data_IF_545250609910
#
_entry.id   IF_545250609910
#
_cell.length_a   1.000
_cell.length_b   1.000
_cell.length_c   1.000
_cell.angle_alpha   90.00
_cell.angle_beta   90.00
_cell.angle_gamma   90.00
#
_symmetry.space_group_name_H-M   'P 1'
#
loop_
_entity.id
_entity.type
_entity.pdbx_description
1 polymer ?
#
# COMPACT_ATOMS: atom_id res chain seq x y z
N UNK A 1 1.38 19.52 18.21
CA UNK A 1 -0.44 20.40 18.83
C UNK A 1 0.53 21.59 19.65
N UNK A 2 1.15 21.18 20.57
CA UNK A 2 1.98 22.64 20.99
C UNK A 2 2.47 24.03 20.67
N UNK A 3 2.90 23.53 19.66
CA UNK A 3 3.73 24.70 18.58
C UNK A 3 2.60 24.96 17.43
N UNK A 4 1.64 24.25 16.66
CA UNK A 4 0.95 24.40 15.47
C UNK A 4 -0.01 26.01 16.27
N UNK A 5 -0.08 26.49 15.13
CA UNK A 5 -1.34 27.33 14.98
C UNK A 5 -2.88 26.92 14.73
N UNK A 6 -3.17 25.62 14.08
CA UNK A 6 -4.06 24.99 14.50
C UNK A 6 -4.16 23.58 14.27
N UNK A 7 -4.93 22.75 14.84
CA UNK A 7 -4.88 21.08 14.51
C UNK A 7 -5.88 20.58 13.96
N UNK A 8 -5.88 19.13 13.55
CA UNK A 8 -6.62 18.40 12.85
C UNK A 8 -6.93 17.15 13.66
N UNK A 9 -7.41 16.68 14.35
CA UNK A 9 -7.50 15.49 15.17
C UNK A 9 -8.15 14.35 13.61
N UNK A 10 -7.54 13.09 14.10
CA UNK A 10 -8.10 11.85 12.87
C UNK A 10 -9.13 10.87 13.61
N UNK A 11 -9.40 11.60 14.80
CA UNK A 11 -9.99 10.42 15.87
C UNK A 11 -9.77 9.01 15.69
N UNK A 12 -8.63 8.57 14.88
CA UNK A 12 -8.54 7.10 14.91
C UNK A 12 -8.28 6.20 15.83
N UNK A 13 -8.50 7.06 16.99
CA UNK A 13 -8.14 6.16 18.52
C UNK A 13 -6.61 5.57 18.90
N UNK A 14 -6.45 4.94 20.17
CA UNK A 14 -5.57 4.15 20.08
C UNK A 14 -4.65 2.78 19.09
N UNK A 15 -3.88 3.35 18.58
CA UNK A 15 -3.45 1.86 17.77
C UNK A 15 -2.68 1.04 18.65
N UNK A 16 -3.06 -0.70 18.71
CA UNK A 16 -2.91 -1.56 19.74
C UNK A 16 -1.21 -2.18 19.07
N UNK A 17 -1.45 -2.39 17.55
CA UNK A 17 -0.56 -3.25 16.87
C UNK A 17 0.48 -2.28 16.41
N UNK A 18 2.01 -3.07 16.34
CA UNK A 18 3.22 -2.07 15.87
C UNK A 18 2.68 -1.60 14.55
N UNK A 19 2.45 -2.67 13.55
CA UNK A 19 1.41 -1.86 12.22
C UNK A 19 0.94 -0.76 11.87
N UNK A 20 1.03 -0.01 11.70
CA UNK A 20 -0.08 1.19 11.84
C UNK A 20 -1.04 0.98 10.67
N UNK A 21 -2.49 1.01 11.07
CA UNK A 21 -3.40 0.85 10.30
C UNK A 21 -4.61 1.78 9.88
N UNK A 22 -5.54 1.84 11.33
CA UNK A 22 -6.52 2.54 11.08
C UNK A 22 -5.91 4.10 11.00
N UNK A 23 -4.83 4.05 11.89
CA UNK A 23 -4.13 5.57 11.96
C UNK A 23 -3.88 5.60 10.40
N UNK A 24 -3.25 5.61 9.53
CA UNK A 24 -2.71 5.61 8.23
C UNK A 24 -3.97 6.20 7.30
N UNK A 25 -4.77 5.00 7.09
CA UNK A 25 -6.11 5.46 6.53
C UNK A 25 -7.13 6.89 6.89
N UNK A 26 -7.37 6.84 8.64
CA UNK A 26 -7.53 8.52 9.66
C UNK A 26 -6.46 9.30 8.80
N UNK A 27 -5.06 9.37 8.86
CA UNK A 27 -4.65 10.42 8.43
C UNK A 27 -5.10 11.00 6.48
N UNK A 28 -5.03 9.65 5.98
CA UNK A 28 -5.38 9.72 4.36
C UNK A 28 -6.75 11.03 4.27
N UNK A 29 -7.71 10.03 5.51
CA UNK A 29 -9.04 10.88 4.84
C UNK A 29 -9.08 12.41 5.20
N UNK A 30 -8.00 12.84 6.52
CA UNK A 30 -8.07 13.91 6.84
C UNK A 30 -7.20 14.76 5.75
N UNK A 31 -6.28 14.53 5.04
CA UNK A 31 -5.42 15.30 4.07
C UNK A 31 -6.62 14.97 3.33
N UNK A 32 -7.71 14.13 2.71
CA UNK A 32 -8.59 14.44 1.45
C UNK A 32 -9.75 15.63 1.74
N UNK A 33 -9.78 15.85 2.94
CA UNK A 33 -10.79 17.15 3.53
C UNK A 33 -9.82 18.18 3.46
N UNK A 34 -9.12 18.22 3.79
CA UNK A 34 -7.86 19.84 3.68
C UNK A 34 -7.93 19.87 2.47
N UNK A 35 -7.44 19.38 1.74
CA UNK A 35 -7.18 19.44 0.11
C UNK A 35 -8.29 19.99 -0.41
N UNK A 36 -9.58 19.18 0.06
CA UNK A 36 -10.89 19.64 -0.45
C UNK A 36 -11.44 21.53 0.30
N UNK A 37 -10.99 21.57 1.40
CA UNK A 37 -11.13 22.49 1.91
C UNK A 37 -9.97 23.88 1.48
N UNK A 38 -9.08 23.30 1.37
CA UNK A 38 -8.45 24.38 0.61
C UNK A 38 -8.24 24.37 -0.80
N UNK A 39 -8.66 23.55 -1.85
CA UNK A 39 -9.46 24.22 -2.96
C UNK A 39 -10.74 25.14 -2.79
N UNK A 40 -11.32 24.74 -2.31
CA UNK A 40 -12.83 26.00 -1.80
C UNK A 40 -12.41 27.27 -1.86
N UNK A 41 -10.90 27.12 -0.37
CA UNK A 41 -10.85 28.37 0.37
C UNK A 41 -10.13 29.30 -1.31
N UNK A 42 -9.62 28.62 -2.08
CA UNK A 42 -8.76 28.83 -2.96
C UNK A 42 -9.45 29.36 -4.13
N UNK A 43 -10.48 29.30 -4.06
CA UNK A 43 -11.76 28.85 -5.67
C UNK A 43 -11.28 28.34 -6.54
N UNK A 44 -10.48 27.22 -6.58
CA UNK A 44 -10.25 26.57 -7.50
C UNK A 44 -10.80 25.19 -7.75
N UNK A 45 -11.49 24.59 -6.89
CA UNK A 45 -12.45 23.46 -6.69
C UNK A 45 -13.85 23.63 -7.00
N UNK A 46 -14.59 23.61 -7.97
CA UNK A 46 -15.80 23.87 -8.74
C UNK A 46 -16.75 23.43 -7.72
N UNK A 47 -18.30 24.20 -7.22
CA UNK A 47 -18.91 22.96 -5.91
C UNK A 47 -19.38 22.04 -6.41
N UNK A 48 -19.78 21.87 -7.73
CA UNK A 48 -20.19 20.04 -8.09
C UNK A 48 -18.86 19.29 -7.66
N UNK A 49 -18.02 19.20 -8.48
CA UNK A 49 -16.40 19.09 -7.98
C UNK A 49 -16.57 18.65 -6.73
N UNK A 50 -16.30 19.59 -5.78
CA UNK A 50 -16.43 19.36 -4.37
C UNK A 50 -17.36 18.63 -3.71
N UNK A 51 -18.79 18.75 -4.30
CA UNK A 51 -20.01 17.45 -4.20
C UNK A 51 -19.71 16.12 -3.98
N UNK A 52 -19.13 15.81 -4.89
CA UNK A 52 -19.04 14.48 -5.62
C UNK A 52 -17.49 13.64 -4.77
N UNK A 53 -16.51 14.78 -4.69
CA UNK A 53 -15.63 14.06 -3.49
C UNK A 53 -16.28 13.60 -2.49
N UNK A 54 -16.97 15.23 -1.78
CA UNK A 54 -17.42 14.67 -0.61
C UNK A 54 -17.96 13.35 -0.31
N UNK A 55 -19.20 13.33 -1.54
CA UNK A 55 -19.99 12.28 -1.53
C UNK A 55 -18.78 10.67 -1.75
N UNK A 56 -18.37 10.62 -2.21
CA UNK A 56 -17.05 9.51 -2.42
C UNK A 56 -16.37 9.32 -1.18
N UNK A 57 -15.84 10.24 -0.66
CA UNK A 57 -15.15 9.96 0.57
C UNK A 57 -15.97 9.70 1.98
N UNK A 58 -17.51 9.97 1.82
CA UNK A 58 -18.28 9.59 2.87
C UNK A 58 -18.42 7.84 2.62
N UNK A 59 -18.52 7.41 1.07
CA UNK A 59 -18.81 6.69 0.76
C UNK A 59 -17.51 5.41 1.50
N UNK A 60 -16.58 5.61 1.23
CA UNK A 60 -15.28 4.83 1.96
C UNK A 60 -15.27 4.07 2.69
N UNK A 61 -16.16 4.07 3.64
CA UNK A 61 -16.34 3.13 5.13
C UNK A 61 -17.20 2.04 4.63
N UNK A 62 -18.20 2.26 3.99
CA UNK A 62 -19.35 1.91 3.72
C UNK A 62 -18.40 0.49 2.80
N UNK A 63 -17.82 0.97 1.81
CA UNK A 63 -16.75 0.16 1.06
C UNK A 63 -15.85 -0.84 1.51
N UNK A 64 -15.26 -0.33 2.60
CA UNK A 64 -14.36 -1.04 3.47
C UNK A 64 -15.08 -2.41 4.59
N UNK A 65 -16.22 -1.82 4.65
CA UNK A 65 -17.26 -2.86 5.76
C UNK A 65 -17.30 -3.65 4.80
N UNK A 66 -18.28 -3.63 3.35
CA UNK A 66 -18.30 -5.03 2.39
C UNK A 66 -16.98 -5.22 2.36
N UNK A 67 -15.93 -5.64 2.08
CA UNK A 67 -14.44 -5.69 1.67
C UNK A 67 -14.11 -6.43 3.22
N UNK A 68 -14.73 -5.91 4.03
CA UNK A 68 -13.66 -6.74 5.60
C UNK A 68 -15.13 -7.84 5.62
N UNK A 69 -16.68 -7.47 5.19
CA UNK A 69 -17.64 -8.61 5.19
C UNK A 69 -17.14 -9.99 4.12
N UNK A 70 -16.99 -9.45 2.98
CA UNK A 70 -16.62 -10.46 2.06
C UNK A 70 -15.35 -10.73 2.26
N UNK A 71 -14.09 -10.54 2.62
CA UNK A 71 -13.35 -11.18 3.59
C UNK A 71 -13.56 -12.55 4.89
N UNK A 72 -14.43 -12.19 5.10
CA UNK A 72 -15.03 -12.86 6.69
C UNK A 72 -15.58 -14.39 5.94
N UNK A 73 -15.97 -14.15 4.89
CA UNK A 73 -17.38 -14.93 3.87
C UNK A 73 -16.49 -15.94 3.70
N UNK A 74 -14.96 -15.97 3.21
CA UNK A 74 -14.15 -16.30 2.48
C UNK A 74 -12.94 -16.53 2.94
N UNK A 75 -12.85 -16.92 4.60
CA UNK A 75 -11.66 -16.75 5.15
C UNK A 75 -10.61 -17.74 4.67
N UNK A 76 -11.65 -18.99 4.87
CA UNK A 76 -10.97 -20.19 4.44
C UNK A 76 -9.97 -20.32 3.31
N UNK A 77 -10.76 -19.73 1.92
CA UNK A 77 -9.98 -19.50 0.65
C UNK A 77 -8.86 -18.93 1.01
N UNK A 78 -9.16 -17.06 1.92
CA UNK A 78 -7.37 -16.42 1.76
C UNK A 78 -6.91 -16.56 2.57
N UNK A 79 -7.03 -18.15 3.81
CA UNK A 79 -6.13 -18.47 4.87
C UNK A 79 -5.21 -20.08 3.58
N UNK A 80 -5.80 -20.52 2.91
CA UNK A 80 -5.76 -21.62 1.84
C UNK A 80 -4.68 -20.40 0.59
N UNK A 81 -4.30 -19.58 0.39
CA UNK A 81 -4.10 -18.72 -0.63
C UNK A 81 -2.71 -18.48 -0.03
N UNK A 82 -3.21 -17.69 1.47
CA UNK A 82 -2.29 -16.83 2.34
C UNK A 82 -0.79 -18.33 2.23
N UNK A 83 -1.21 -19.82 2.42
CA UNK A 83 -0.07 -20.79 3.09
C UNK A 83 -0.06 -20.94 1.73
N UNK A 84 -0.39 -21.58 0.52
CA UNK A 84 0.04 -21.92 -0.34
C UNK A 84 0.93 -20.57 -1.42
N UNK A 85 0.99 -19.47 -1.03
CA UNK A 85 1.83 -18.55 -0.98
C UNK A 85 3.29 -18.38 -0.51
N UNK A 86 2.77 -18.61 0.87
CA UNK A 86 4.02 -19.16 2.14
C UNK A 86 5.13 -20.45 1.51
N UNK A 87 4.23 -21.37 1.22
CA UNK A 87 4.95 -22.45 0.55
C UNK A 87 5.73 -22.15 -0.51
N UNK A 88 5.23 -21.51 -1.62
CA UNK A 88 5.56 -21.27 -2.84
C UNK A 88 7.08 -19.98 -2.77
N UNK A 89 6.65 -19.32 -1.61
CA UNK A 89 7.88 -18.35 -1.41
C UNK A 89 9.50 -19.22 -0.69
N UNK A 90 8.65 -19.92 0.24
CA UNK A 90 9.83 -20.69 0.61
C UNK A 90 10.34 -21.97 -0.01
N UNK A 91 9.62 -22.21 -1.76
CA UNK A 91 10.43 -23.29 -2.15
C UNK A 91 11.65 -22.20 -3.02
N UNK A 92 10.92 -20.80 -3.77
CA UNK A 92 12.08 -20.28 -4.24
C UNK A 92 12.89 -20.02 -3.30
N UNK A 93 12.99 -19.61 -1.95
CA UNK A 93 14.16 -19.57 -1.18
C UNK A 93 14.92 -20.59 -1.21
N UNK A 94 14.24 -21.59 -1.16
CA UNK A 94 15.22 -23.04 -0.76
C UNK A 94 15.83 -23.46 -2.46
N UNK A 95 15.46 -23.02 -3.51
CA UNK A 95 16.09 -22.86 -4.95
C UNK A 95 17.06 -21.77 -4.91
N UNK A 96 17.05 -20.53 -4.33
CA UNK A 96 18.31 -19.63 -4.29
C UNK A 96 19.48 -20.19 -3.34
N UNK A 97 18.81 -21.09 -2.10
CA UNK A 97 20.18 -20.95 -1.39
C UNK A 97 20.75 -22.13 -1.46
N UNK A 98 19.92 -23.31 -2.53
CA UNK A 98 20.55 -24.81 -2.74
C UNK A 98 21.51 -24.40 -4.64
N UNK A 99 21.55 -23.71 -5.03
CA UNK A 99 22.17 -23.22 -6.21
C UNK A 99 23.57 -23.06 -6.12
N UNK A 100 24.37 -23.59 -5.53
CA UNK A 100 25.63 -23.40 -6.14
C UNK A 100 26.38 -23.18 -7.11
N UNK A 101 26.21 -21.99 -7.31
CA UNK A 101 26.72 -21.17 -8.90
C UNK A 101 27.92 -20.40 -9.11
N UNK A 102 28.62 -20.08 -7.71
CA UNK A 102 29.41 -19.74 -7.49
C UNK A 102 29.27 -18.09 -7.98
N UNK A 103 27.78 -17.38 -8.12
CA UNK A 103 28.07 -16.59 -8.75
C UNK A 103 27.25 -15.45 -7.44
N UNK A 104 27.46 -14.00 -7.29
CA UNK A 104 26.78 -13.54 -5.61
C UNK A 104 25.33 -13.22 -6.15
N UNK A 105 25.06 -14.22 -5.28
CA UNK A 105 23.12 -13.71 -5.14
C UNK A 105 22.98 -12.29 -4.51
N UNK A 106 22.50 -11.78 -4.89
CA UNK A 106 22.16 -10.43 -4.52
C UNK A 106 21.02 -10.14 -3.13
N UNK A 107 20.22 -10.89 -2.87
CA UNK A 107 19.23 -11.38 -1.24
C UNK A 107 19.39 -12.27 -0.85
N UNK A 108 19.77 -12.68 -0.09
CA UNK A 108 19.50 -14.60 0.57
C UNK A 108 18.24 -14.96 0.86
N UNK A 109 17.60 -13.81 1.36
CA UNK A 109 16.06 -13.46 1.93
C UNK A 109 14.84 -13.18 0.68
N UNK A 110 15.26 -13.14 -0.21
CA UNK A 110 14.30 -12.50 -1.38
C UNK A 110 13.93 -10.91 -1.03
N UNK A 111 12.74 -10.57 -1.76
CA UNK A 111 12.60 -9.53 -1.63
C UNK A 111 11.03 -8.90 -2.02
N UNK A 112 10.43 -8.12 -1.77
CA UNK A 112 9.30 -7.38 -2.42
C UNK A 112 9.70 -6.13 -3.02
N UNK A 113 8.97 -5.77 -4.30
CA UNK A 113 8.57 -4.91 -4.56
C UNK A 113 7.39 -4.30 -4.84
N UNK A 114 6.92 -2.94 -4.09
CA UNK A 114 5.77 -2.49 -4.46
C UNK A 114 5.65 -1.25 -5.03
N UNK A 115 5.06 -1.27 -6.57
CA UNK A 115 4.97 -0.64 -7.34
C UNK A 115 3.30 0.12 -7.08
N UNK A 116 3.52 1.14 -7.43
CA UNK A 116 1.87 2.31 -7.47
C UNK A 116 2.50 3.55 -8.68
N UNK A 117 1.62 3.87 -9.05
CA UNK A 117 1.52 5.21 -9.84
C UNK A 117 0.57 6.18 -9.53
N UNK A 118 1.35 7.56 -9.52
CA UNK A 118 0.67 8.58 -8.90
C UNK A 118 0.02 8.29 -7.60
N UNK A 119 -1.32 8.55 -7.06
CA UNK A 119 -1.67 8.49 -5.98
C UNK A 119 -2.13 7.23 -5.41
N UNK A 120 -1.45 6.31 -6.02
CA UNK A 120 -1.33 4.76 -5.70
C UNK A 120 0.40 4.13 -5.05
N UNK A 121 1.34 5.31 -5.10
CA UNK A 121 2.90 5.00 -4.74
C UNK A 121 2.93 5.31 -3.86
N UNK A 122 2.11 6.33 -2.61
CA UNK A 122 2.28 6.12 -1.28
C UNK A 122 1.69 5.23 -0.84
N UNK A 123 0.48 4.48 -1.52
CA UNK A 123 0.36 3.18 -0.93
C UNK A 123 1.16 2.06 -1.15
N UNK A 124 1.71 1.92 -2.35
CA UNK A 124 3.23 1.41 -2.08
C UNK A 124 4.01 1.10 -1.34
N UNK A 125 4.70 2.38 -0.80
CA UNK A 125 4.92 2.36 -0.03
C UNK A 125 4.51 2.06 1.41
N UNK A 126 3.70 2.46 1.76
CA UNK A 126 2.81 1.87 2.80
C UNK A 126 2.71 0.17 3.06
N UNK A 127 2.41 -0.21 1.93
CA UNK A 127 2.34 -1.52 1.84
C UNK A 127 3.74 -2.24 2.15
N UNK A 128 4.92 -2.01 1.23
CA UNK A 128 6.01 -2.60 1.55
C UNK A 128 6.73 -2.24 3.13
N UNK A 129 6.25 -1.30 3.71
CA UNK A 129 6.72 -0.78 4.83
C UNK A 129 6.18 -1.91 5.89
N UNK A 130 4.14 -2.07 5.65
CA UNK A 130 3.52 -3.22 6.72
C UNK A 130 4.55 -4.37 6.63
N UNK A 131 5.03 -5.04 5.44
CA UNK A 131 5.48 -5.93 4.65
C UNK A 131 6.78 -6.21 5.70
N UNK A 132 7.65 -5.02 5.68
CA UNK A 132 8.35 -5.09 6.69
C UNK A 132 8.30 -5.50 8.35
N UNK A 133 7.49 -4.72 8.49
CA UNK A 133 7.22 -4.32 9.96
C UNK A 133 6.55 -5.71 10.52
N UNK A 134 5.71 -6.03 9.91
CA UNK A 134 5.38 -7.99 10.39
C UNK A 134 6.08 -9.05 9.92
N UNK A 135 6.79 -8.42 9.11
CA UNK A 135 7.92 -10.27 8.42
C UNK A 135 9.39 -10.15 8.59
N UNK A 136 9.43 -9.11 8.56
CA UNK A 136 11.22 -8.69 8.81
C UNK A 136 11.29 -8.94 7.21
N UNK A 137 10.72 -9.40 6.04
CA UNK A 137 11.15 -9.62 5.07
C UNK A 137 11.18 -8.20 4.18
N UNK A 138 12.52 -7.90 3.77
CA UNK A 138 13.15 -6.52 2.63
C UNK A 138 11.91 -6.50 1.75
N UNK A 139 11.38 -5.59 1.65
CA UNK A 139 10.41 -4.55 0.66
C UNK A 139 10.84 -3.24 0.64
N UNK A 140 10.30 -3.00 -0.73
CA UNK A 140 10.42 -1.46 -1.06
C UNK A 140 9.31 -1.21 -2.17
N UNK A 141 8.72 0.00 -1.77
CA UNK A 141 7.95 1.10 -2.91
C UNK A 141 8.69 2.03 -4.01
N UNK A 142 8.47 1.51 -4.87
CA UNK A 142 8.97 2.42 -6.21
C UNK A 142 7.55 2.99 -6.78
N UNK A 143 7.79 3.89 -7.49
CA UNK A 143 7.33 4.60 -8.40
C UNK A 143 7.29 3.98 -10.06
N UNK A 144 5.99 3.22 -10.46
CA UNK A 144 5.74 2.42 -11.60
C UNK A 144 6.37 3.26 -12.55
N UNK A 145 6.44 4.33 -12.88
CA UNK A 145 7.01 5.23 -13.65
C UNK A 145 8.85 4.90 -13.95
N UNK A 146 9.23 5.13 -12.54
CA UNK A 146 10.51 5.18 -12.53
C UNK A 146 11.45 3.97 -12.87
N UNK A 147 10.41 2.65 -12.76
CA UNK A 147 11.01 1.47 -13.28
C UNK A 147 12.06 1.41 -14.08
N UNK A 148 11.95 2.05 -14.65
CA UNK A 148 12.75 1.80 -16.22
C UNK A 148 14.36 2.58 -15.95
N UNK A 149 14.29 3.65 -15.03
CA UNK A 149 15.58 4.40 -14.53
C UNK A 149 16.82 3.52 -13.36
N UNK A 150 16.63 2.11 -13.07
CA UNK A 150 17.49 1.47 -12.40
C UNK A 150 16.81 0.04 -11.80
N UNK A 151 15.79 0.81 -11.16
CA UNK A 151 14.95 0.05 -10.19
C UNK A 151 14.77 -1.65 -10.72
N UNK A 152 14.28 -1.84 -12.20
CA UNK A 152 14.38 -2.77 -13.11
C UNK A 152 15.11 -3.86 -13.02
N UNK A 153 16.93 -3.32 -12.98
CA UNK A 153 17.80 -4.33 -13.01
C UNK A 153 17.44 -5.07 -11.61
N UNK A 154 16.83 -4.36 -10.16
CA UNK A 154 16.76 -5.72 -9.31
C UNK A 154 15.58 -7.04 -9.29
N UNK A 155 15.03 -6.84 -11.26
CA UNK A 155 13.77 -7.54 -11.25
C UNK A 155 14.79 -9.05 -12.09
N UNK A 156 14.65 -9.74 -11.32
CA UNK A 156 15.09 -11.14 -11.65
C UNK A 156 14.26 -11.99 -11.24
N UNK A 157 14.40 -13.16 -11.50
CA UNK A 157 13.71 -14.73 -11.10
C UNK A 157 13.27 -14.67 -9.71
N UNK A 158 13.72 -13.59 -9.01
CA UNK A 158 13.52 -13.80 -7.43
C UNK A 158 13.21 -12.84 -6.88
N UNK A 159 12.45 -11.76 -7.30
CA UNK A 159 11.32 -10.70 -6.29
C UNK A 159 10.23 -11.11 -6.59
N UNK A 160 9.35 -10.75 -5.60
CA UNK A 160 8.16 -10.68 -5.76
C UNK A 160 7.55 -9.22 -6.18
N UNK A 161 6.42 -9.21 -7.19
CA UNK A 161 6.56 -7.38 -7.80
C UNK A 161 5.17 -7.48 -7.55
N UNK A 162 4.57 -6.72 -6.55
CA UNK A 162 3.20 -6.48 -5.85
C UNK A 162 2.87 -5.04 -6.55
N UNK A 163 2.03 -5.15 -8.08
CA UNK A 163 1.64 -3.52 -8.61
C UNK A 163 0.06 -3.09 -8.06
N UNK A 164 0.20 -2.22 -7.50
CA UNK A 164 -0.82 -1.45 -7.03
C UNK A 164 -1.58 -0.48 -8.26
N UNK A 165 -2.83 -1.34 -9.15
CA UNK A 165 -3.36 -0.43 -10.32
C UNK A 165 -4.71 -0.90 -10.37
N UNK A 166 -5.06 0.28 -9.56
CA UNK A 166 -6.81 0.35 -9.88
C UNK A 166 -7.21 0.67 -11.02
N UNK A 167 -8.27 0.32 -11.44
CA UNK A 167 -8.62 1.21 -12.97
C UNK A 167 -9.15 2.53 -12.34
N UNK A 168 -8.49 3.60 -13.28
CA UNK A 168 -8.63 4.79 -13.21
C UNK A 168 -7.39 5.59 -14.38
N UNK A 169 -7.73 6.77 -14.58
CA UNK A 169 -7.33 7.56 -15.54
C UNK A 169 -5.67 7.19 -15.48
N UNK A 170 -4.90 6.20 -15.13
CA UNK A 170 -3.42 6.03 -14.80
C UNK A 170 -3.40 4.76 -15.12
N UNK A 171 -4.35 3.65 -15.44
CA UNK A 171 -4.58 2.48 -15.91
C UNK A 171 -3.38 2.00 -17.28
N UNK A 172 -3.90 2.66 -18.05
CA UNK A 172 -3.05 2.88 -19.53
C UNK A 172 -1.68 3.30 -19.52
#
# INVERSE_FOLDING_TARGET
>A
AREAKGVIYTHAGPEIAVASTKAYTAQLAVLYLLGIYLGVLRKSLPAKKKQALLKELFHVPSLMQRFLDDYKKDEKNWEKNAHDFNVRYHEQLEKYFSADTGKRKRSPNGFFLYLGRNINYPNAIEGALKLKEISYIPAEGYPAGEMKHGPIALIDENPWVICLAPDSATYD
#
